data_IF_203094835885
#
_entry.id   IF_203094835885
#
_cell.length_a   1.000
_cell.length_b   1.000
_cell.length_c   1.000
_cell.angle_alpha   90.00
_cell.angle_beta   90.00
_cell.angle_gamma   90.00
#
_symmetry.space_group_name_H-M   'P 1'
#
loop_
_entity.id
_entity.type
_entity.pdbx_description
1 polymer ?
#
# COMPACT_ATOMS: atom_id res chain seq x y z
N UNK A 1 -3.84 -37.33 -21.47
CA UNK A 1 -2.77 -36.31 -21.00
C UNK A 1 -3.72 -35.26 -20.07
N UNK A 2 -2.83 -35.32 -18.87
CA UNK A 2 -3.54 -34.98 -17.20
C UNK A 2 -2.60 -34.10 -16.93
N UNK A 3 -2.28 -33.20 -16.89
CA UNK A 3 -1.55 -31.92 -16.15
C UNK A 3 -2.03 -31.73 -15.10
N UNK A 4 -1.46 -32.51 -13.84
CA UNK A 4 -1.56 -32.31 -12.61
C UNK A 4 -1.02 -30.70 -11.73
N UNK A 5 -1.91 -29.76 -11.89
CA UNK A 5 -1.55 -29.06 -10.54
C UNK A 5 -1.32 -28.95 -9.80
N UNK A 6 -0.49 -29.62 -9.09
CA UNK A 6 0.29 -29.82 -7.48
C UNK A 6 -0.02 -28.20 -6.98
N UNK A 7 -0.86 -28.62 -5.93
CA UNK A 7 -1.05 -27.55 -4.80
C UNK A 7 0.38 -27.03 -4.24
N UNK A 8 0.90 -25.98 -3.91
CA UNK A 8 1.95 -25.77 -3.45
C UNK A 8 0.93 -25.36 -2.43
N UNK A 9 1.12 -25.67 -1.24
CA UNK A 9 0.73 -24.96 0.18
C UNK A 9 1.44 -24.26 0.67
N UNK A 10 1.67 -23.13 0.68
CA UNK A 10 2.20 -22.36 1.31
C UNK A 10 1.80 -21.60 2.29
N UNK A 11 2.36 -21.78 3.81
CA UNK A 11 2.16 -21.72 5.33
C UNK A 11 1.65 -20.20 5.43
N UNK A 12 0.34 -20.67 5.43
CA UNK A 12 -0.61 -18.92 6.30
C UNK A 12 0.63 -18.68 8.04
N UNK A 13 1.35 -18.23 7.92
CA UNK A 13 2.24 -17.72 8.73
C UNK A 13 1.13 -16.08 9.03
N UNK A 14 0.19 -16.45 10.00
CA UNK A 14 -0.53 -14.85 10.22
C UNK A 14 0.11 -14.43 11.21
N UNK A 15 0.78 -14.05 11.15
CA UNK A 15 1.82 -13.02 12.26
C UNK A 15 1.87 -11.52 12.00
N UNK A 16 0.57 -10.92 12.76
CA UNK A 16 0.81 -9.50 13.23
C UNK A 16 0.22 -8.20 12.74
N UNK A 17 -0.24 -8.36 11.46
CA UNK A 17 -0.41 -6.89 10.52
C UNK A 17 -1.51 -7.30 9.75
N UNK A 18 -2.86 -7.00 10.23
CA UNK A 18 -4.28 -7.01 9.94
C UNK A 18 -4.40 -5.83 8.95
N UNK A 19 -3.78 -6.15 7.79
CA UNK A 19 -3.87 -4.86 6.76
C UNK A 19 -5.46 -5.01 6.55
N UNK A 20 -6.14 -3.75 6.62
CA UNK A 20 -7.76 -3.13 6.11
C UNK A 20 -7.52 -3.22 5.18
N UNK A 21 -9.02 -4.63 4.27
CA UNK A 21 -8.75 -4.70 2.84
C UNK A 21 -8.03 -5.73 2.73
N UNK A 22 -8.84 -6.24 1.83
CA UNK A 22 -8.90 -7.69 0.91
C UNK A 22 -7.88 -6.96 -0.64
N UNK A 23 -7.81 -5.82 -0.80
CA UNK A 23 -7.55 -5.54 -2.10
C UNK A 23 -6.12 -4.92 -2.31
N UNK A 24 -4.52 -5.41 -2.95
CA UNK A 24 -3.37 -5.37 -2.19
C UNK A 24 -3.10 -4.60 -4.10
N UNK A 25 -2.08 -3.82 -3.48
CA UNK A 25 -1.36 -3.15 -5.15
C UNK A 25 0.40 -2.59 -4.80
N UNK A 26 0.84 -2.74 -5.96
CA UNK A 26 2.11 -2.46 -5.85
C UNK A 26 2.14 -1.87 -6.91
N UNK A 27 3.41 -0.53 -7.50
CA UNK A 27 3.51 0.19 -8.37
C UNK A 27 4.59 -0.04 -9.38
N UNK A 28 4.25 -0.65 -10.75
CA UNK A 28 5.01 -0.48 -11.85
C UNK A 28 6.13 0.55 -11.88
N UNK A 29 7.17 -0.12 -12.86
CA UNK A 29 7.99 0.87 -13.71
C UNK A 29 7.44 2.30 -13.90
N UNK A 30 6.20 2.06 -14.65
CA UNK A 30 5.60 3.47 -14.74
C UNK A 30 4.60 4.18 -14.18
N UNK A 31 4.43 3.77 -12.72
CA UNK A 31 4.20 4.63 -11.71
C UNK A 31 2.38 4.07 -11.45
N UNK A 32 1.96 3.14 -12.67
CA UNK A 32 1.06 2.56 -12.27
C UNK A 32 0.70 1.31 -11.07
N UNK A 33 -0.56 1.36 -10.68
CA UNK A 33 -0.97 0.40 -10.00
C UNK A 33 -1.68 -0.55 -10.61
N UNK A 34 -1.08 -2.05 -9.88
CA UNK A 34 -1.75 -3.06 -10.60
C UNK A 34 -1.86 -3.54 -9.03
N UNK A 35 -3.47 -4.30 -8.94
CA UNK A 35 -4.06 -4.75 -8.52
C UNK A 35 -4.16 -6.61 -7.92
N UNK A 36 -3.60 -6.78 -6.84
CA UNK A 36 -3.64 -8.32 -6.46
C UNK A 36 -4.70 -8.56 -5.44
N UNK A 37 -4.68 -10.15 -5.03
CA UNK A 37 -5.01 -10.40 -3.48
C UNK A 37 -3.98 -11.30 -2.85
N UNK A 38 -2.76 -11.25 -3.39
CA UNK A 38 -1.41 -11.54 -2.54
C UNK A 38 -0.74 -10.39 -1.98
N UNK A 39 -0.04 -10.96 -0.93
CA UNK A 39 0.79 -9.64 0.09
C UNK A 39 1.81 -9.34 -0.40
N UNK A 40 2.84 -10.78 -1.29
CA UNK A 40 3.80 -10.40 -2.02
C UNK A 40 3.84 -10.50 -3.47
N UNK A 41 4.49 -9.24 -4.24
CA UNK A 41 5.14 -9.07 -5.08
C UNK A 41 5.61 -10.22 -5.77
N UNK A 42 5.59 -10.41 -7.64
CA UNK A 42 6.08 -11.31 -8.33
C UNK A 42 7.57 -11.25 -7.97
N UNK A 43 8.26 -9.82 -7.17
CA UNK A 43 9.91 -9.92 -7.02
C UNK A 43 10.10 -9.52 -5.43
N UNK A 44 9.15 -10.15 -5.25
CA UNK A 44 9.24 -10.39 -3.71
C UNK A 44 8.62 -9.52 -2.11
N UNK A 45 8.72 -8.49 -3.06
CA UNK A 45 8.11 -7.13 -2.23
C UNK A 45 6.88 -7.14 -1.83
N UNK A 46 6.48 -6.42 -0.36
CA UNK A 46 5.65 -5.97 -0.01
C UNK A 46 4.61 -5.15 -0.59
N UNK A 47 3.04 -5.97 -0.90
CA UNK A 47 2.14 -5.05 -1.19
C UNK A 47 1.57 -3.95 -0.46
N UNK A 48 1.13 -2.85 -0.82
CA UNK A 48 0.23 -1.70 -0.04
C UNK A 48 -1.14 -2.24 -0.36
N UNK A 49 -1.94 -1.51 1.04
CA UNK A 49 -3.22 -1.54 0.81
C UNK A 49 -4.07 -0.68 0.03
N UNK A 50 -4.82 -1.11 -1.31
CA UNK A 50 -5.50 -0.13 -1.99
C UNK A 50 -7.04 0.62 -1.14
N UNK A 51 -6.99 0.18 -0.35
CA UNK A 51 -7.74 1.05 0.84
C UNK A 51 -7.18 2.47 0.90
N UNK A 52 -7.81 3.73 1.08
CA UNK A 52 -7.68 4.61 2.08
C UNK A 52 -7.99 4.67 3.09
N UNK A 53 -6.94 5.01 4.28
CA UNK A 53 -7.06 5.38 5.71
C UNK A 53 -8.45 5.86 5.64
N UNK A 54 -9.03 5.21 6.83
CA UNK A 54 -10.36 5.81 7.58
C UNK A 54 -10.31 7.20 7.79
N UNK A 55 -10.43 8.54 8.02
CA UNK A 55 -10.66 9.35 8.30
C UNK A 55 -10.81 9.03 10.53
N UNK A 56 -10.32 9.19 11.26
CA UNK A 56 -10.43 9.20 12.44
C UNK A 56 -9.60 10.41 13.01
N UNK A 57 -10.30 10.91 14.05
CA UNK A 57 -10.46 12.15 14.56
C UNK A 57 -9.58 11.60 15.78
N UNK A 58 -8.05 11.97 15.63
CA UNK A 58 -6.99 11.07 16.22
C UNK A 58 -5.81 12.44 16.64
N UNK A 59 -5.67 12.21 18.11
CA UNK A 59 -4.57 12.95 18.35
C UNK A 59 -3.21 13.37 17.68
N UNK A 60 -3.14 12.43 16.82
CA UNK A 60 -1.47 12.52 16.39
C UNK A 60 -1.65 13.73 15.11
N UNK A 61 -2.25 13.88 14.56
CA UNK A 61 -2.72 15.15 13.33
C UNK A 61 -1.86 16.23 13.31
N UNK A 62 -1.19 16.88 14.20
CA UNK A 62 -0.31 17.63 14.32
C UNK A 62 1.17 17.50 14.26
N UNK A 63 1.69 15.84 14.97
CA UNK A 63 2.76 15.16 14.64
C UNK A 63 2.44 15.16 12.69
N UNK A 64 1.71 14.67 12.47
CA UNK A 64 1.52 14.44 10.77
C UNK A 64 2.06 15.44 10.11
N UNK A 65 1.53 16.42 10.21
CA UNK A 65 1.73 18.09 9.96
C UNK A 65 3.24 18.39 9.88
N UNK A 66 3.83 18.41 11.32
CA UNK A 66 5.28 18.28 11.41
C UNK A 66 6.28 17.82 10.43
N UNK A 67 5.77 16.59 10.01
CA UNK A 67 6.55 15.47 9.53
C UNK A 67 6.47 15.78 7.99
N UNK A 68 5.15 15.98 7.34
CA UNK A 68 5.07 16.45 6.10
C UNK A 68 5.35 17.64 6.16
N UNK A 69 5.88 18.90 7.16
CA UNK A 69 6.40 19.87 6.65
C UNK A 69 8.16 19.95 6.64
N UNK A 70 8.75 19.00 7.61
CA UNK A 70 10.11 18.77 7.35
C UNK A 70 10.34 18.00 6.15
N UNK A 71 10.04 17.40 5.64
CA UNK A 71 9.95 16.59 3.91
C UNK A 71 9.31 17.53 3.35
N UNK A 72 9.02 18.84 3.47
CA UNK A 72 8.69 19.14 2.24
C UNK A 72 7.67 19.06 1.28
N UNK A 73 6.37 17.90 1.68
CA UNK A 73 5.54 16.99 0.96
C UNK A 73 4.76 17.92 0.95
N UNK A 74 4.12 18.81 1.77
CA UNK A 74 2.98 19.47 2.10
C UNK A 74 2.16 20.20 0.70
N UNK A 75 1.17 19.80 0.74
CA UNK A 75 0.34 20.91 -0.89
C UNK A 75 0.51 22.07 -0.72
N UNK A 76 -0.14 22.95 0.26
CA UNK A 76 0.15 24.31 0.29
C UNK A 76 1.81 24.95 0.05
N UNK A 77 3.06 24.15 0.22
CA UNK A 77 4.36 24.19 -0.17
C UNK A 77 4.71 24.11 -1.74
N UNK A 78 3.89 23.55 -2.22
CA UNK A 78 4.13 23.92 -3.67
C UNK A 78 3.46 25.06 -4.42
N UNK A 79 4.54 25.53 -5.51
CA UNK A 79 3.46 26.50 -6.59
C UNK A 79 2.39 26.29 -6.87
N UNK A 80 1.12 26.89 -7.22
CA UNK A 80 -0.02 26.58 -7.24
C UNK A 80 0.35 26.22 -8.91
N UNK A 81 -0.39 25.14 -9.26
CA UNK A 81 -0.84 23.71 -9.87
C UNK A 81 -1.76 25.32 -11.23
N UNK A 82 -0.27 25.18 -11.66
CA UNK A 82 -0.78 26.14 -13.24
C UNK A 82 -2.03 25.25 -14.35
N UNK A 83 -2.97 25.74 -13.95
CA UNK A 83 -4.27 24.96 -15.09
C UNK A 83 -3.66 24.92 -16.47
#
# INVERSE_FOLDING_TARGET
>A
MSLSVRGAADGIGTSGFSVVGFLQYYLNELGDRVYMLKKLDPMGQQTCSAHPVQFSPDKYSRHQITIKRHFKVLMTQKPCPIL
#
